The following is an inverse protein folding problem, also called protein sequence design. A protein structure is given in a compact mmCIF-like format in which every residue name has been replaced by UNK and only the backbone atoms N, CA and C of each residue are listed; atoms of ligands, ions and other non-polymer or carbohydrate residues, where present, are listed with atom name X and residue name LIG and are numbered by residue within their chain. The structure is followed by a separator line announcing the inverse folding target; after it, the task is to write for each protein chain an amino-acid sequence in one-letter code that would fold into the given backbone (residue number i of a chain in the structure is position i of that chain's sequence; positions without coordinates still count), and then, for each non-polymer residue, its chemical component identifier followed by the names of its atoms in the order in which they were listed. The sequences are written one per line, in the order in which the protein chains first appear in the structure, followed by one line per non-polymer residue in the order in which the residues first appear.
data_IF_881994331690
#
_entry.id   IF_881994331690
#
_cell.length_a   1.000
_cell.length_b   1.000
_cell.length_c   1.000
_cell.angle_alpha   90.00
_cell.angle_beta   90.00
_cell.angle_gamma   90.00
#
_symmetry.space_group_name_H-M   'P 1'
#
loop_
_entity.id
_entity.type
_entity.pdbx_description
1 polymer ?
#
# COMPACT_ATOMS: atom_id res chain seq x y z
N UNK A 1 -26.60 20.13 -7.98
CA UNK A 1 -26.42 19.38 -7.00
C UNK A 1 -26.51 18.10 -7.27
N UNK A 2 -25.93 16.93 -7.48
CA UNK A 2 -26.02 15.43 -6.94
C UNK A 2 -26.00 15.22 -5.48
N UNK A 3 -27.45 14.94 -5.04
CA UNK A 3 -27.66 14.52 -3.64
C UNK A 3 -27.18 13.47 -3.22
N UNK A 4 -26.78 12.62 -4.03
CA UNK A 4 -26.24 11.34 -3.97
C UNK A 4 -24.31 11.41 -3.97
N UNK A 5 -24.00 12.22 -4.39
CA UNK A 5 -22.28 12.85 -4.18
C UNK A 5 -22.02 13.84 -3.43
N UNK A 6 -20.97 13.44 -2.18
CA UNK A 6 -20.22 13.52 -1.07
C UNK A 6 -19.73 15.06 -1.62
N UNK A 7 -18.69 14.57 -3.08
CA UNK A 7 -18.10 15.73 -3.74
C UNK A 7 -18.75 17.05 -4.05
N UNK A 8 -20.61 16.78 -4.22
CA UNK A 8 -21.21 17.69 -4.95
C UNK A 8 -22.18 18.32 -4.19
N UNK A 9 -21.73 18.59 -2.90
CA UNK A 9 -22.50 19.17 -1.01
C UNK A 9 -22.03 20.73 -1.28
N UNK A 10 -20.88 20.71 -2.08
CA UNK A 10 -20.06 22.07 -1.57
C UNK A 10 -18.59 22.42 -1.03
N UNK A 11 -18.09 23.21 -0.73
CA UNK A 11 -16.89 23.43 -0.39
C UNK A 11 -16.96 24.88 0.09
N UNK A 12 -16.06 25.01 1.40
CA UNK A 12 -15.59 26.44 2.17
C UNK A 12 -14.76 25.81 3.34
N UNK A 13 -13.88 27.36 3.53
CA UNK A 13 -13.27 27.03 4.64
C UNK A 13 -12.01 26.19 4.47
N UNK A 14 -11.63 25.63 3.53
CA UNK A 14 -10.81 24.03 3.39
C UNK A 14 -11.71 23.36 3.55
N UNK A 15 -12.94 22.88 3.74
CA UNK A 15 -14.22 22.16 4.11
C UNK A 15 -15.02 21.17 2.98
N UNK A 16 -14.73 20.20 2.88
CA UNK A 16 -15.73 20.31 1.86
C UNK A 16 -17.49 19.46 2.49
N UNK A 17 -18.40 20.12 2.05
CA UNK A 17 -19.45 19.04 2.21
C UNK A 17 -19.93 18.22 1.95
N UNK A 18 -20.41 17.31 2.94
CA UNK A 18 -21.05 15.61 2.48
C UNK A 18 -22.31 15.89 3.19
N UNK A 19 -22.48 14.66 2.50
CA UNK A 19 -24.12 14.32 2.74
C UNK A 19 -24.54 13.77 4.46
N UNK A 20 -25.88 13.81 4.65
CA UNK A 20 -25.95 13.83 6.25
C UNK A 20 -25.44 15.16 7.19
N UNK A 21 -25.53 16.23 6.17
CA UNK A 21 -25.41 17.21 7.05
C UNK A 21 -23.73 17.52 7.63
N UNK A 22 -23.25 16.76 7.26
CA UNK A 22 -21.56 16.58 7.75
C UNK A 22 -20.75 17.43 6.76
N UNK A 23 -19.34 17.27 7.39
CA UNK A 23 -18.44 18.21 6.48
C UNK A 23 -16.96 17.30 7.29
N UNK A 24 -15.82 17.35 5.86
CA UNK A 24 -14.56 16.92 6.47
C UNK A 24 -13.58 17.51 5.75
N UNK A 25 -12.69 17.32 6.21
CA UNK A 25 -11.08 17.56 5.76
C UNK A 25 -10.65 16.03 4.45
N UNK A 26 -10.49 16.01 3.38
CA UNK A 26 -10.08 15.32 2.17
C UNK A 26 -9.37 15.24 1.85
N UNK A 27 -8.28 14.26 1.84
CA UNK A 27 -6.58 13.88 1.39
C UNK A 27 -6.72 12.65 0.31
N UNK A 28 -5.93 12.85 -0.42
CA UNK A 28 -5.38 12.47 -1.69
C UNK A 28 -5.89 10.19 -1.25
N UNK A 29 -6.25 9.66 -2.00
CA UNK A 29 -6.24 8.45 -1.52
C UNK A 29 -6.69 8.18 -0.70
N UNK A 30 -8.20 8.79 0.18
CA UNK A 30 -8.86 8.39 1.28
C UNK A 30 -8.42 8.42 2.48
N UNK A 31 -7.72 10.11 2.86
CA UNK A 31 -7.34 10.22 4.10
C UNK A 31 -8.95 11.64 4.26
N UNK A 32 -9.38 10.80 5.34
CA UNK A 32 -10.36 11.83 5.39
C UNK A 32 -10.28 11.98 7.34
N UNK A 33 -10.93 13.57 7.88
CA UNK A 33 -11.30 13.49 9.01
C UNK A 33 -12.70 14.33 8.79
N UNK A 34 -13.55 13.24 8.78
CA UNK A 34 -15.18 13.29 8.96
C UNK A 34 -16.33 13.78 10.16
N UNK A 35 -16.39 15.03 10.04
CA UNK A 35 -17.36 15.37 11.18
C UNK A 35 -18.80 15.46 10.86
N UNK A 36 -19.15 14.86 12.03
CA UNK A 36 -20.80 14.19 11.64
C UNK A 36 -21.94 15.00 13.02
N UNK A 37 -22.24 16.21 13.21
CA UNK A 37 -21.96 17.33 14.32
C UNK A 37 -23.69 16.64 14.63
N UNK A 38 -24.66 15.78 13.88
CA UNK A 38 -25.96 15.68 14.42
C UNK A 38 -25.97 14.56 15.28
N UNK A 39 -24.76 13.68 15.01
CA UNK A 39 -24.21 12.62 15.92
C UNK A 39 -23.45 12.47 17.22
N UNK A 40 -22.58 13.94 16.62
CA UNK A 40 -21.07 14.24 18.24
C UNK A 40 -20.19 13.18 17.64
N UNK A 41 -20.06 13.23 16.55
CA UNK A 41 -19.08 12.03 16.23
C UNK A 41 -17.75 12.57 15.22
N UNK A 42 -16.73 12.14 15.36
CA UNK A 42 -15.85 12.61 14.40
C UNK A 42 -14.89 11.33 14.02
N UNK A 43 -15.07 11.00 12.48
CA UNK A 43 -14.30 9.58 12.28
C UNK A 43 -12.76 10.36 11.63
N UNK A 44 -11.85 9.72 11.93
CA UNK A 44 -10.30 10.09 11.23
C UNK A 44 -10.22 8.82 10.37
N UNK A 45 -10.16 8.81 9.05
CA UNK A 45 -9.76 7.32 8.29
C UNK A 45 -8.17 7.78 7.52
N UNK A 46 -7.55 6.84 7.71
CA UNK A 46 -5.86 7.06 6.84
C UNK A 46 -6.06 5.82 5.63
N UNK A 47 -5.89 5.94 4.41
CA UNK A 47 -5.99 5.11 3.15
C UNK A 47 -5.04 4.83 2.42
N UNK A 48 -5.10 3.65 1.55
CA UNK A 48 -4.02 4.04 0.05
C UNK A 48 -4.62 3.74 -1.21
N UNK A 49 -6.03 4.35 -0.83
CA UNK A 49 -7.40 3.78 -2.29
C UNK A 49 -7.67 4.69 -2.89
N UNK A 50 -7.48 4.50 -4.25
CA UNK A 50 -8.09 5.39 -5.52
C UNK A 50 -9.75 5.71 -5.46
N UNK A 51 -10.19 4.81 -4.65
CA UNK A 51 -11.74 4.57 -4.41
C UNK A 51 -12.60 4.67 -3.33
N UNK A 52 -12.06 6.19 -2.92
CA UNK A 52 -12.26 7.30 -2.48
C UNK A 52 -13.88 7.33 -1.81
N UNK A 53 -14.60 7.44 -2.64
CA UNK A 53 -15.96 6.92 -2.78
C UNK A 53 -16.52 5.64 -1.89
N UNK A 54 -16.05 5.25 -2.15
CA UNK A 54 -16.33 3.31 -1.64
C UNK A 54 -15.87 3.00 0.05
N UNK A 55 -14.55 4.49 0.21
CA UNK A 55 -14.75 4.76 1.79
C UNK A 55 -15.95 5.57 2.44
N UNK A 56 -16.15 6.60 1.55
CA UNK A 56 -17.56 7.37 2.09
C UNK A 56 -18.55 6.74 2.17
N UNK A 57 -19.24 5.72 1.15
CA UNK A 57 -20.03 5.02 1.42
C UNK A 57 -20.03 3.65 2.42
N UNK A 58 -19.29 3.24 2.71
CA UNK A 58 -18.92 2.24 4.12
C UNK A 58 -19.28 3.10 5.31
N UNK A 59 -18.59 4.42 5.48
CA UNK A 59 -19.40 5.12 6.40
C UNK A 59 -20.75 5.20 6.56
N UNK A 60 -21.16 5.67 5.58
CA UNK A 60 -22.68 5.98 5.19
C UNK A 60 -23.65 4.86 5.58
N UNK A 61 -23.14 3.75 5.16
CA UNK A 61 -23.87 1.82 5.24
C UNK A 61 -23.70 1.68 6.46
N UNK A 62 -22.51 1.59 6.97
CA UNK A 62 -21.92 0.49 7.96
C UNK A 62 -21.80 1.28 9.34
N UNK A 63 -21.45 2.23 9.76
CA UNK A 63 -21.32 3.42 10.50
C UNK A 63 -22.42 4.28 11.28
N UNK A 64 -22.96 4.78 10.36
CA UNK A 64 -23.64 6.21 10.71
C UNK A 64 -25.05 5.56 11.28
N UNK A 65 -25.93 4.49 10.64
CA UNK A 65 -27.22 4.10 10.44
C UNK A 65 -26.91 3.52 12.32
N UNK A 66 -25.82 2.95 12.69
CA UNK A 66 -25.28 2.47 14.20
C UNK A 66 -24.76 3.71 14.77
N UNK A 67 -24.78 4.80 14.69
CA UNK A 67 -24.72 5.92 15.70
C UNK A 67 -25.62 6.12 16.35
N UNK A 68 -25.71 5.86 17.49
CA UNK A 68 -26.65 6.68 18.67
C UNK A 68 -26.38 7.72 19.69
N UNK A 69 -27.19 8.57 19.68
CA UNK A 69 -26.89 10.27 20.35
C UNK A 69 -26.75 9.83 22.08
N UNK A 70 -26.59 8.66 22.27
CA UNK A 70 -26.87 8.08 24.04
C UNK A 70 -25.83 7.40 24.53
N UNK A 71 -25.84 7.50 25.57
CA UNK A 71 -24.32 6.54 25.99
C UNK A 71 -25.02 4.84 26.48
N UNK A 72 -24.17 4.07 25.56
CA UNK A 72 -24.16 3.07 25.41
C UNK A 72 -24.19 2.41 27.00
N UNK A 73 -25.05 1.39 26.92
CA UNK A 73 -24.58 0.76 28.43
C UNK A 73 -23.35 -0.09 28.52
N UNK A 74 -23.02 -0.20 29.65
CA UNK A 74 -21.59 -0.69 29.87
C UNK A 74 -22.02 -2.59 29.55
N UNK A 75 -21.20 -3.34 28.45
CA UNK A 75 -21.10 -4.59 28.04
C UNK A 75 -19.66 -5.26 28.29
N UNK A 76 -19.25 -5.71 29.54
CA UNK A 76 -17.60 -6.23 29.08
C UNK A 76 -17.57 -7.17 28.49
N UNK A 77 -18.38 -7.87 28.27
CA UNK A 77 -17.68 -8.76 27.02
C UNK A 77 -17.77 -8.35 25.36
N UNK A 78 -18.80 -6.99 25.12
CA UNK A 78 -18.66 -6.51 23.82
C UNK A 78 -17.34 -5.68 23.75
N UNK A 79 -16.77 -4.89 24.58
CA UNK A 79 -15.55 -4.34 24.91
C UNK A 79 -14.51 -5.18 25.31
N UNK A 80 -14.75 -6.11 25.72
CA UNK A 80 -13.55 -7.29 25.16
C UNK A 80 -13.25 -7.60 23.93
N UNK A 81 -14.41 -8.32 23.28
CA UNK A 81 -14.50 -8.80 21.69
C UNK A 81 -13.93 -7.80 21.35
N UNK A 82 -14.18 -6.70 21.32
CA UNK A 82 -13.58 -5.26 20.07
C UNK A 82 -12.74 -5.17 20.36
N UNK A 83 -11.98 -5.13 21.51
CA UNK A 83 -10.57 -4.92 21.67
C UNK A 83 -9.82 -5.97 21.39
N UNK A 84 -10.02 -7.36 21.43
CA UNK A 84 -9.12 -8.15 20.83
C UNK A 84 -9.42 -8.56 19.50
N UNK A 85 -10.89 -7.84 18.59
CA UNK A 85 -10.53 -7.52 17.33
C UNK A 85 -9.71 -6.76 16.76
N UNK A 86 -9.53 -5.36 17.34
CA UNK A 86 -8.82 -4.12 17.11
C UNK A 86 -7.14 -4.83 17.12
N UNK A 87 -6.82 -5.22 18.24
CA UNK A 87 -5.68 -5.85 18.24
C UNK A 87 -5.25 -6.96 17.57
N UNK A 88 -6.25 -7.87 16.69
CA UNK A 88 -5.70 -8.66 15.75
C UNK A 88 -5.98 -8.33 14.29
N UNK A 89 -6.41 -6.95 13.98
CA UNK A 89 -6.56 -6.38 12.73
C UNK A 89 -5.39 -6.38 11.43
N UNK A 90 -5.05 -7.23 10.92
CA UNK A 90 -3.90 -7.03 9.48
C UNK A 90 -4.26 -6.69 8.20
N UNK A 91 -3.67 -6.35 7.75
CA UNK A 91 -3.51 -6.91 6.37
C UNK A 91 -3.58 -7.86 6.13
N UNK A 92 -4.70 -8.91 5.36
CA UNK A 92 -4.67 -10.51 4.92
C UNK A 92 -3.57 -10.45 3.27
N UNK A 93 -2.51 -11.01 3.58
CA UNK A 93 -1.59 -10.91 2.28
C UNK A 93 -2.67 -11.97 1.14
N UNK A 94 -3.54 -12.66 1.35
CA UNK A 94 -4.65 -13.62 0.91
C UNK A 94 -5.25 -13.12 -0.49
N UNK A 95 -5.09 -12.05 -0.49
CA UNK A 95 -5.82 -11.40 -1.82
C UNK A 95 -5.02 -11.92 -2.89
N UNK A 96 -3.75 -11.81 -2.59
CA UNK A 96 -2.34 -12.80 -3.76
C UNK A 96 -3.18 -14.03 -3.67
N UNK A 97 -3.83 -14.49 -4.56
CA UNK A 97 -4.30 -16.59 -4.78
C UNK A 97 -2.72 -17.07 -4.86
N UNK A 98 -2.25 -16.90 -3.52
CA UNK A 98 -0.84 -17.73 -3.49
C UNK A 98 -1.02 -19.02 -3.57
N UNK A 99 -0.28 -19.86 -4.75
CA UNK A 99 0.34 -20.81 -4.80
C UNK A 99 1.06 -21.81 -3.95
N UNK A 100 0.03 -21.68 -2.59
CA UNK A 100 0.92 -22.68 -1.62
C UNK A 100 1.58 -23.71 -2.00
N UNK A 101 1.32 -24.38 -3.30
CA UNK A 101 1.72 -25.39 -3.26
C UNK A 101 3.50 -25.48 -4.15
N UNK A 102 4.13 -24.27 -4.11
CA UNK A 102 4.84 -23.90 -4.99
C UNK A 102 5.93 -23.90 -4.25
N UNK A 103 6.92 -24.85 -3.37
CA UNK A 103 8.42 -25.24 -2.57
C UNK A 103 9.67 -24.62 -3.53
N UNK A 104 9.05 -23.68 -4.64
CA UNK A 104 10.24 -23.56 -5.43
C UNK A 104 11.49 -22.46 -4.59
N UNK A 105 12.75 -22.51 -4.96
CA UNK A 105 13.62 -21.64 -3.89
C UNK A 105 14.28 -20.47 -4.55
N UNK A 106 13.36 -19.27 -4.22
CA UNK A 106 13.57 -18.13 -5.05
C UNK A 106 15.19 -17.93 -4.91
N UNK A 107 16.08 -18.07 -5.76
CA UNK A 107 17.69 -17.56 -5.57
C UNK A 107 18.48 -17.22 -6.73
N UNK A 108 19.10 -16.41 -6.64
CA UNK A 108 20.18 -15.68 -7.83
C UNK A 108 20.12 -14.65 -7.84
N UNK A 109 21.02 -13.85 -8.58
CA UNK A 109 21.26 -12.36 -8.93
C UNK A 109 21.32 -12.43 -10.87
N UNK A 110 20.32 -11.52 -10.55
CA UNK A 110 20.23 -11.10 -12.16
C UNK A 110 20.39 -9.76 -12.27
N UNK A 111 21.14 -9.40 -13.54
CA UNK A 111 22.08 -8.19 -14.32
C UNK A 111 20.75 -7.79 -15.12
N UNK A 112 20.77 -6.40 -14.71
CA UNK A 112 19.23 -5.76 -15.18
C UNK A 112 19.72 -5.30 -16.39
N UNK A 113 19.21 -4.87 -18.13
CA UNK A 113 19.63 -3.90 -18.86
C UNK A 113 19.93 -2.14 -18.38
N UNK A 114 20.59 -1.58 -19.29
CA UNK A 114 20.70 -0.37 -18.86
C UNK A 114 19.13 0.67 -18.79
N UNK A 115 18.97 1.05 -18.00
CA UNK A 115 16.95 1.51 -17.70
C UNK A 115 17.47 3.12 -16.83
N UNK A 116 16.27 4.07 -17.04
CA UNK A 116 15.96 5.13 -16.52
C UNK A 116 15.95 5.21 -14.97
N UNK A 117 15.81 3.97 -14.71
CA UNK A 117 16.00 3.48 -13.00
C UNK A 117 16.95 3.25 -11.92
N UNK A 118 17.51 3.06 -13.11
CA UNK A 118 19.01 2.83 -12.52
C UNK A 118 19.52 1.94 -12.17
N UNK A 119 18.59 0.44 -12.06
CA UNK A 119 18.65 -0.63 -11.69
C UNK A 119 19.32 -1.26 -12.48
N UNK A 120 20.68 -1.84 -11.52
CA UNK A 120 21.97 -2.77 -12.15
C UNK A 120 21.62 -4.34 -12.24
N UNK A 121 20.68 -4.73 -11.01
CA UNK A 121 20.92 -5.87 -10.76
C UNK A 121 19.94 -5.88 -9.64
N UNK A 122 19.08 -7.60 -9.82
CA UNK A 122 18.55 -7.84 -8.40
C UNK A 122 18.69 -9.37 -7.55
N UNK A 123 18.96 -9.29 -6.69
CA UNK A 123 19.09 -11.22 -6.19
C UNK A 123 17.99 -11.40 -5.21
N UNK A 124 17.57 -12.45 -4.92
CA UNK A 124 17.00 -12.85 -4.23
C UNK A 124 18.17 -13.59 -2.94
N UNK A 125 17.45 -13.72 -1.47
CA UNK A 125 18.41 -14.31 -0.64
C UNK A 125 16.99 -14.78 0.41
N UNK A 126 17.81 -16.25 0.98
CA UNK A 126 17.44 -16.90 2.50
C UNK A 126 17.96 -16.81 2.82
N UNK A 127 17.91 -16.62 4.48
CA UNK A 127 18.85 -16.19 5.47
C UNK A 127 17.75 -16.66 6.58
N UNK A 128 18.22 -18.06 7.25
CA UNK A 128 17.10 -18.83 8.16
C UNK A 128 15.83 -18.85 7.60
N UNK A 129 14.70 -18.11 8.61
CA UNK A 129 13.36 -17.86 8.08
C UNK A 129 12.96 -16.42 7.30
N UNK A 130 14.33 -16.23 6.86
CA UNK A 130 14.06 -14.61 6.52
C UNK A 130 14.48 -14.36 4.64
N UNK A 131 13.68 -13.97 4.09
CA UNK A 131 13.86 -14.08 3.07
C UNK A 131 14.03 -12.21 2.37
N UNK A 132 14.56 -12.13 1.24
CA UNK A 132 15.35 -10.86 1.18
C UNK A 132 15.18 -10.61 -0.48
N UNK A 133 14.76 -9.62 -1.09
CA UNK A 133 14.95 -9.14 -2.51
C UNK A 133 15.63 -7.74 -2.20
N UNK A 134 17.39 -7.65 -2.95
CA UNK A 134 18.16 -6.61 -3.11
C UNK A 134 18.39 -6.29 -4.25
N UNK A 135 17.69 -5.01 -4.24
CA UNK A 135 17.89 -4.11 -5.40
C UNK A 135 19.26 -3.38 -5.78
N UNK A 136 20.04 -3.64 -6.26
CA UNK A 136 21.48 -2.69 -6.79
C UNK A 136 21.53 -1.92 -7.24
N UNK A 137 21.30 -0.78 -6.87
CA UNK A 137 21.21 0.59 -7.96
C UNK A 137 22.83 1.57 -8.38
N UNK A 138 22.16 2.49 -8.95
CA UNK A 138 23.85 3.49 -9.43
C UNK A 138 23.27 4.02 -8.09
N UNK A 139 22.94 4.48 -7.21
CA UNK A 139 23.06 5.35 -6.08
C UNK A 139 22.82 4.21 -4.54
N UNK A 140 23.55 3.84 -5.30
CA UNK A 140 23.44 2.48 -3.34
C UNK A 140 22.25 1.16 -3.81
N UNK A 141 22.53 0.70 -2.64
CA UNK A 141 21.73 -0.72 -2.61
C UNK A 141 20.85 -0.89 -1.22
N UNK A 142 19.35 -0.97 -1.74
CA UNK A 142 18.35 -1.89 -0.85
C UNK A 142 18.41 -3.04 -0.79
N UNK A 143 17.84 -3.33 0.62
CA UNK A 143 17.19 -4.95 1.07
C UNK A 143 15.91 -4.61 1.43
N UNK A 144 15.08 -5.38 0.31
CA UNK A 144 13.21 -5.96 1.49
C UNK A 144 13.99 -6.96 1.96
N UNK A 145 13.38 -6.89 3.41
CA UNK A 145 12.94 -8.49 4.13
C UNK A 145 11.24 -8.41 3.29
N UNK A 146 10.99 -9.31 3.33
CA UNK A 146 9.85 -9.83 3.25
C UNK A 146 8.98 -11.44 3.74
N UNK A 147 7.58 -11.30 3.40
CA UNK A 147 7.28 -12.93 4.33
C UNK A 147 6.72 -13.61 3.48
N UNK A 148 6.56 -14.81 3.76
CA UNK A 148 5.55 -15.53 2.57
C UNK A 148 4.38 -16.07 2.85
N UNK A 149 4.32 -15.93 4.43
CA UNK A 149 2.32 -16.03 4.79
C UNK A 149 2.19 -14.86 5.88
N UNK A 150 2.84 -14.00 5.98
CA UNK A 150 2.38 -12.98 6.91
C UNK A 150 3.25 -11.16 5.96
N UNK A 151 3.15 -10.10 6.31
CA UNK A 151 3.68 -9.03 6.90
C UNK A 151 5.32 -9.15 7.10
N UNK A 152 6.30 -8.72 6.73
CA UNK A 152 7.49 -8.35 7.20
C UNK A 152 7.73 -6.87 7.04
N UNK A 153 8.02 -6.59 8.67
CA UNK A 153 8.29 -4.88 8.56
C UNK A 153 9.92 -4.34 8.64
N UNK A 154 10.31 -3.69 8.10
CA UNK A 154 12.10 -3.71 7.09
C UNK A 154 12.07 -1.96 6.90
N UNK A 155 13.12 -1.37 7.21
CA UNK A 155 13.41 0.00 6.57
C UNK A 155 14.67 -0.32 5.60
N UNK A 156 14.13 0.78 4.83
CA UNK A 156 15.45 1.45 3.46
C UNK A 156 15.43 2.54 3.70
N UNK A 157 16.70 3.30 3.14
CA UNK A 157 17.21 4.20 2.86
C UNK A 157 17.57 5.27 1.73
N UNK A 158 17.29 4.26 0.56
CA UNK A 158 17.07 4.87 -0.72
C UNK A 158 15.75 5.00 -1.16
N UNK A 159 15.35 5.15 -2.63
CA UNK A 159 14.39 5.18 -2.88
C UNK A 159 14.19 3.62 -3.84
N UNK A 160 13.34 2.84 -3.47
CA UNK A 160 13.04 1.58 -3.85
C UNK A 160 12.88 1.91 -6.02
N UNK A 161 13.45 0.88 -7.16
CA UNK A 161 12.99 0.97 -8.10
C UNK A 161 11.57 1.59 -8.52
N UNK A 162 11.23 1.96 -9.54
CA UNK A 162 9.89 2.57 -9.50
C UNK A 162 9.08 3.52 -8.67
N UNK A 163 10.11 3.56 -7.57
CA UNK A 163 8.76 5.04 -6.68
C UNK A 163 8.70 6.23 -7.13
N UNK A 164 9.99 6.83 -8.25
CA UNK A 164 9.67 7.93 -8.85
C UNK A 164 8.57 8.08 -9.72
N UNK A 165 7.18 6.98 -9.82
CA UNK A 165 6.66 7.28 -10.48
C UNK A 165 5.66 8.22 -9.21
N UNK A 166 5.52 8.83 -8.06
CA UNK A 166 4.87 9.72 -7.54
C UNK A 166 5.76 11.08 -7.71
N UNK A 167 4.56 11.66 -8.13
CA UNK A 167 5.71 13.17 -8.61
C UNK A 167 5.97 14.26 -7.71
N UNK A 168 7.69 14.14 -7.63
CA UNK A 168 8.03 14.80 -7.19
C UNK A 168 7.70 16.04 -6.72
N UNK A 169 6.31 17.04 -7.27
CA UNK A 169 6.34 18.43 -7.58
C UNK A 169 5.30 18.93 -6.40
N UNK A 170 4.51 17.57 -5.76
CA UNK A 170 3.32 17.48 -4.55
C UNK A 170 4.23 17.58 -3.04
N UNK A 171 5.25 17.14 -3.18
CA UNK A 171 6.06 16.20 -1.41
C UNK A 171 6.68 17.43 -1.04
N UNK A 172 6.70 18.22 -0.41
CA UNK A 172 7.19 19.14 0.21
C UNK A 172 8.34 18.59 0.78
N UNK A 173 9.97 19.41 0.62
CA UNK A 173 11.21 19.07 1.39
C UNK A 173 11.05 18.49 2.95
N UNK A 174 10.10 18.86 3.66
CA UNK A 174 9.82 18.36 4.82
C UNK A 174 9.24 17.32 5.20
N UNK A 175 8.46 16.44 4.06
CA UNK A 175 7.67 15.36 4.02
C UNK A 175 8.21 14.32 4.16
N UNK A 176 7.77 13.05 4.39
CA UNK A 176 8.48 11.04 4.79
C UNK A 176 9.65 11.10 3.12
N UNK A 177 9.67 11.95 1.97
CA UNK A 177 10.51 11.67 1.25
C UNK A 177 11.80 11.71 1.60
N UNK A 178 11.51 13.04 2.59
CA UNK A 178 13.29 13.24 2.46
C UNK A 178 13.63 12.81 4.35
N UNK A 179 12.78 11.83 4.63
CA UNK A 179 13.14 11.15 5.98
C UNK A 179 14.26 9.98 5.29
N UNK A 180 15.28 9.75 6.14
CA UNK A 180 16.69 9.36 6.09
C UNK A 180 15.94 7.50 6.61
N UNK A 181 14.97 7.10 7.01
CA UNK A 181 14.58 6.40 7.10
C UNK A 181 13.12 5.75 6.50
N UNK A 182 13.21 5.18 5.30
CA UNK A 182 11.75 4.86 5.28
C UNK A 182 11.06 3.20 5.45
N UNK A 183 9.93 3.33 6.24
CA UNK A 183 9.31 2.28 6.74
C UNK A 183 8.82 1.13 5.68
N UNK A 184 9.31 -0.10 5.96
CA UNK A 184 8.02 -1.14 4.68
C UNK A 184 7.82 -1.63 5.45
N UNK A 185 6.54 -2.54 4.90
CA UNK A 185 5.99 -4.13 5.30
C UNK A 185 5.70 -4.71 4.21
N UNK A 186 6.23 -5.48 3.73
CA UNK A 186 6.41 -6.36 2.81
C UNK A 186 6.12 -7.65 2.80
N UNK A 187 5.49 -8.46 1.64
CA UNK A 187 4.68 -9.75 1.57
C UNK A 187 5.45 -10.49 0.18
N UNK A 188 5.35 -11.90 -0.35
CA UNK A 188 6.21 -12.10 -0.91
C UNK A 188 5.28 -13.44 -1.64
N UNK A 189 5.05 -13.45 -2.55
CA UNK A 189 3.96 -14.99 -2.75
C UNK A 189 4.48 -15.28 -4.29
N UNK A 190 4.70 -16.57 -4.38
CA UNK A 190 4.23 -17.30 -6.10
C UNK A 190 2.82 -17.10 -6.24
N UNK A 191 2.73 -16.67 -7.31
CA UNK A 191 1.38 -16.27 -8.13
C UNK A 191 1.45 -17.46 -9.36
N UNK A 192 2.12 -18.13 -9.96
CA UNK A 192 2.04 -19.40 -10.73
C UNK A 192 3.64 -19.67 -10.46
N UNK A 193 4.00 -20.66 -11.44
CA UNK A 193 5.14 -21.54 -11.51
C UNK A 193 6.46 -20.53 -11.99
N UNK A 194 5.96 -19.89 -12.44
CA UNK A 194 7.43 -18.97 -13.00
C UNK A 194 7.32 -17.02 -12.64
N UNK A 195 6.04 -17.46 -11.79
CA UNK A 195 5.30 -15.73 -11.52
C UNK A 195 6.14 -15.49 -9.95
N UNK A 196 6.71 -14.66 -9.49
CA UNK A 196 6.78 -14.71 -8.00
C UNK A 196 6.21 -12.69 -7.62
N UNK A 197 5.44 -12.77 -6.79
CA UNK A 197 4.60 -11.25 -6.56
C UNK A 197 5.16 -10.93 -5.05
N UNK A 198 5.97 -10.04 -4.84
CA UNK A 198 6.67 -8.96 -3.87
C UNK A 198 5.68 -7.44 -3.70
N UNK A 199 4.50 -7.44 -3.01
CA UNK A 199 3.59 -6.38 -2.63
C UNK A 199 4.63 -5.88 -1.07
N UNK A 200 4.79 -4.43 -1.68
CA UNK A 200 5.33 -3.62 -0.21
C UNK A 200 4.80 -1.86 -0.13
N UNK A 201 4.70 -1.96 1.30
CA UNK A 201 3.58 -0.68 1.86
C UNK A 201 5.17 -0.24 2.16
N UNK A 202 4.73 1.42 2.19
CA UNK A 202 5.28 2.37 2.27
C UNK A 202 4.62 2.76 3.41
N UNK A 203 4.10 2.35 4.88
CA UNK A 203 3.29 2.51 5.53
C UNK A 203 3.11 3.50 6.38
N UNK A 204 4.19 4.52 6.31
CA UNK A 204 3.78 5.62 6.75
C UNK A 204 3.24 6.90 5.68
N UNK A 205 2.70 6.26 4.39
CA UNK A 205 2.61 6.66 3.50
C UNK A 205 1.26 6.15 2.78
N UNK A 206 0.40 6.51 1.75
CA UNK A 206 -0.84 5.71 1.00
C UNK A 206 -0.30 4.87 -0.13
N UNK A 207 1.10 4.86 -0.14
CA UNK A 207 2.17 4.09 -0.93
C UNK A 207 2.03 2.43 -0.91
N UNK A 208 2.16 1.93 -1.92
CA UNK A 208 2.10 0.48 -2.17
C UNK A 208 2.82 0.08 -3.55
N UNK A 209 4.00 -0.39 -3.90
CA UNK A 209 4.23 -1.00 -5.00
C UNK A 209 4.55 -2.48 -4.98
N UNK A 210 4.08 -3.18 -6.09
CA UNK A 210 4.03 -4.40 -6.65
C UNK A 210 4.99 -4.63 -7.94
N UNK A 211 5.66 -5.77 -7.27
CA UNK A 211 6.62 -6.23 -8.10
C UNK A 211 6.65 -7.38 -8.25
N UNK A 212 6.16 -7.68 -9.44
CA UNK A 212 5.71 -9.32 -10.22
C UNK A 212 7.27 -9.86 -10.99
N UNK A 213 7.98 -10.63 -10.61
CA UNK A 213 9.01 -11.27 -11.28
C UNK A 213 8.59 -12.52 -11.78
N UNK A 214 9.32 -12.41 -13.69
CA UNK A 214 8.77 -13.31 -14.24
C UNK A 214 10.07 -14.30 -14.52
N UNK A 215 9.88 -15.39 -14.52
CA UNK A 215 11.42 -16.18 -14.70
C UNK A 215 10.76 -17.05 -15.74
N UNK A 216 11.91 -16.75 -16.89
CA UNK A 216 11.92 -17.77 -18.32
C UNK A 216 13.51 -17.74 -18.19
N UNK A 217 13.82 -19.76 -17.82
CA UNK A 217 14.62 -20.11 -18.62
C UNK A 217 15.94 -19.03 -17.02
N UNK A 218 17.05 -18.75 -17.44
CA UNK A 218 17.98 -18.32 -17.12
C UNK A 218 17.49 -16.26 -16.44
N UNK A 219 16.57 -15.93 -17.33
CA UNK A 219 16.02 -14.46 -17.55
C UNK A 219 14.94 -14.30 -16.72
N UNK A 220 14.94 -12.74 -15.88
CA UNK A 220 14.30 -12.55 -15.41
C UNK A 220 13.41 -10.97 -15.88
N UNK A 221 12.22 -11.06 -15.93
CA UNK A 221 11.63 -9.99 -16.41
C UNK A 221 10.83 -9.32 -15.48
N UNK A 222 10.81 -8.21 -14.90
CA UNK A 222 10.47 -7.45 -13.67
C UNK A 222 9.49 -6.50 -14.35
N UNK A 223 7.69 -6.79 -14.14
CA UNK A 223 6.71 -5.62 -14.30
C UNK A 223 6.95 -5.40 -12.73
N UNK A 224 6.43 -3.86 -12.61
CA UNK A 224 6.13 -2.99 -11.50
C UNK A 224 4.88 -2.00 -11.59
N UNK A 225 4.44 -2.37 -10.75
CA UNK A 225 2.56 -1.35 -10.56
C UNK A 225 2.84 -0.79 -9.01
N UNK A 226 2.59 0.96 -9.18
CA UNK A 226 2.34 1.30 -7.99
C UNK A 226 0.51 1.71 -7.79
N UNK A 227 0.14 1.42 -6.55
CA UNK A 227 -1.20 2.15 -6.50
C UNK A 227 -1.24 3.53 -6.86
N UNK A 228 -1.43 3.72 -7.87
CA UNK A 228 -1.56 5.27 -8.26
C UNK A 228 -1.98 6.31 -7.58
N UNK A 229 -1.93 7.52 -7.87
CA UNK A 229 -2.39 9.04 -7.88
C UNK A 229 -3.48 8.83 -8.84
N UNK A 230 -4.98 9.74 -7.97
CA UNK A 230 -6.20 9.69 -9.15
C UNK A 230 -5.15 10.58 -10.28
N UNK A 231 -5.66 9.69 -11.60
CA UNK A 231 -5.66 10.67 -12.82
C UNK A 231 -4.35 10.36 -13.90
N UNK A 232 -3.54 9.27 -12.51
CA UNK A 232 -2.58 8.19 -13.93
C UNK A 232 -3.09 6.88 -14.35
N UNK A 233 -3.37 6.57 -15.37
CA UNK A 233 -3.52 4.83 -15.70
C UNK A 233 -1.97 4.21 -15.01
N UNK A 234 -2.76 3.26 -14.84
CA UNK A 234 -1.86 1.89 -14.07
C UNK A 234 -1.04 1.47 -14.96
N UNK A 235 -0.06 2.41 -15.52
CA UNK A 235 1.59 1.75 -16.58
C UNK A 235 1.91 0.80 -15.58
N UNK A 236 1.94 -0.33 -16.26
CA UNK A 236 3.07 -1.27 -16.18
C UNK A 236 4.48 -0.62 -16.41
N UNK A 237 5.43 -0.95 -15.73
CA UNK A 237 7.11 -1.13 -16.04
C UNK A 237 7.78 -1.69 -16.06
N UNK A 238 8.20 -2.44 -17.50
CA UNK A 238 9.08 -3.28 -17.39
C UNK A 238 10.59 -3.38 -17.45
N UNK A 239 11.22 -4.10 -16.89
CA UNK A 239 12.55 -4.42 -17.09
C UNK A 239 13.21 -5.77 -17.29
N UNK A 240 14.11 -6.15 -18.13
CA UNK A 240 14.85 -7.51 -18.52
C UNK A 240 15.85 -7.42 -18.04
N UNK A 241 15.96 -8.86 -17.68
CA UNK A 241 17.63 -8.85 -17.16
C UNK A 241 18.57 -9.43 -18.20
N UNK A 242 19.79 -9.36 -18.26
CA UNK A 242 20.73 -9.71 -19.48
C UNK A 242 20.67 -10.78 -19.15
N UNK A 243 21.22 -12.28 -20.38
CA UNK A 243 21.36 -13.70 -20.30
C UNK A 243 22.47 -13.56 -19.99
N UNK A 244 22.70 -14.30 -18.39
CA UNK A 244 23.93 -14.61 -18.02
C UNK A 244 24.58 -15.54 -18.98
N UNK A 245 26.02 -15.30 -19.23
CA UNK A 245 26.72 -16.14 -19.83
C UNK A 245 26.82 -17.46 -18.99
#
# INVERSE_FOLDING_TARGET
SNPNNDWSQGYGYQFWRSRFNSYRGDGAMGQFCLVIPENNMVIAITSGTNNMGLVMQLVWENILPKAVNVSLPENIEKYNALNKKTASLSLNPNDLKSFKTIKKKLRGKFRIEKNEQGLKSISFKKNKNKYYVIFEMEKGRETVEYGLEEYMNSEITNHLPFTNLIRDEFIPESSLRYQKHKKLSSYGAWISNNEFMLSTYLYETPVRMDYKFIFSNRNLTIESVANNYPGKSNQSNFLNSIEND
#
